data_IF_242817296355
#
_entry.id   IF_242817296355
#
_cell.length_a   1.000
_cell.length_b   1.000
_cell.length_c   1.000
_cell.angle_alpha   90.00
_cell.angle_beta   90.00
_cell.angle_gamma   90.00
#
_symmetry.space_group_name_H-M   'P 1'
#
loop_
_entity.id
_entity.type
_entity.pdbx_description
1 polymer ?
#
# COMPACT_ATOMS: atom_id res chain seq x y z
N UNK A 1 20.81 48.90 -0.03
CA UNK A 1 21.34 47.60 -0.23
C UNK A 1 20.06 46.84 -0.01
N UNK A 2 20.30 46.52 -1.87
CA UNK A 2 19.23 45.17 -2.53
C UNK A 2 20.14 44.03 -2.47
N UNK A 3 20.30 43.24 -1.97
CA UNK A 3 20.43 42.24 -1.74
C UNK A 3 20.61 40.90 -1.28
N UNK A 4 19.46 40.59 -0.82
CA UNK A 4 19.05 39.13 -0.41
C UNK A 4 17.82 39.02 -0.50
N UNK A 5 17.32 38.54 -2.07
CA UNK A 5 16.33 37.54 -2.96
C UNK A 5 16.63 36.74 -4.35
N UNK A 6 17.34 36.05 -4.58
CA UNK A 6 17.54 35.51 -5.25
C UNK A 6 18.11 33.75 -5.36
N UNK A 7 17.14 33.15 -4.44
CA UNK A 7 17.80 31.53 -3.59
C UNK A 7 16.75 30.40 -4.15
N UNK A 8 15.33 31.21 -4.20
CA UNK A 8 14.39 29.92 -4.16
C UNK A 8 13.43 29.60 -5.81
N UNK A 9 13.40 30.63 -6.82
CA UNK A 9 13.83 30.48 -7.95
C UNK A 9 14.16 29.27 -9.00
N UNK A 10 15.30 28.99 -8.69
CA UNK A 10 16.21 28.13 -9.61
C UNK A 10 15.93 26.87 -9.49
N UNK A 11 15.31 26.03 -8.19
CA UNK A 11 15.30 25.19 -8.17
C UNK A 11 14.32 23.69 -8.89
N UNK A 12 13.32 24.43 -9.77
CA UNK A 12 12.57 24.19 -10.29
C UNK A 12 12.57 24.69 -11.98
N UNK A 13 13.36 25.27 -12.33
CA UNK A 13 14.02 25.10 -13.61
C UNK A 13 14.58 24.58 -14.45
N UNK A 14 15.16 23.51 -13.79
CA UNK A 14 16.31 22.74 -14.28
C UNK A 14 15.42 21.02 -14.06
N UNK A 15 14.09 20.93 -14.76
CA UNK A 15 13.25 20.25 -15.08
C UNK A 15 13.81 20.03 -16.98
N UNK A 16 15.00 20.04 -17.79
CA UNK A 16 14.99 19.90 -18.87
C UNK A 16 14.09 18.81 -19.30
N UNK A 17 13.41 18.83 -20.33
CA UNK A 17 12.60 17.51 -21.06
C UNK A 17 13.55 16.54 -20.78
N UNK A 18 13.53 15.51 -19.93
CA UNK A 18 13.84 14.08 -19.76
C UNK A 18 12.98 13.81 -20.74
N UNK A 19 13.21 12.82 -21.91
CA UNK A 19 12.63 11.69 -22.47
C UNK A 19 11.87 11.24 -22.08
N UNK A 20 10.94 10.66 -22.03
CA UNK A 20 10.29 9.31 -20.81
C UNK A 20 10.90 8.31 -20.83
N UNK A 21 11.04 7.43 -20.16
CA UNK A 21 12.10 6.60 -20.34
C UNK A 21 10.96 5.02 -20.75
N UNK A 22 11.97 4.62 -21.74
CA UNK A 22 10.91 3.31 -22.45
C UNK A 22 11.46 2.10 -21.57
N UNK A 23 10.56 1.33 -21.13
CA UNK A 23 10.07 0.19 -19.93
C UNK A 23 11.32 -0.67 -20.60
N UNK A 24 11.64 -0.86 -22.30
CA UNK A 24 12.03 -2.50 -22.97
C UNK A 24 13.54 -1.93 -22.80
N UNK A 25 13.92 -0.35 -23.20
CA UNK A 25 15.38 0.00 -22.51
C UNK A 25 16.34 -0.30 -21.35
N UNK A 26 14.98 -1.03 -20.79
CA UNK A 26 16.04 -1.29 -19.28
C UNK A 26 15.35 -2.99 -18.82
N UNK A 27 14.38 -3.23 -19.05
CA UNK A 27 13.79 -4.12 -18.37
C UNK A 27 12.80 -5.23 -19.98
N UNK A 28 13.16 -5.91 -19.00
CA UNK A 28 12.53 -7.34 -19.47
C UNK A 28 10.81 -7.53 -18.67
N UNK A 29 9.93 -8.28 -19.99
CA UNK A 29 8.29 -8.50 -19.46
C UNK A 29 8.43 -9.43 -18.40
N UNK A 30 9.38 -9.44 -17.47
CA UNK A 30 9.75 -10.58 -16.58
C UNK A 30 9.49 -9.75 -14.92
N UNK A 31 9.23 -10.37 -14.21
CA UNK A 31 9.35 -9.48 -12.77
C UNK A 31 10.77 -10.83 -11.87
N UNK A 32 11.33 -9.74 -11.40
CA UNK A 32 12.44 -9.64 -10.24
C UNK A 32 11.64 -9.97 -8.94
N UNK A 33 11.62 -10.57 -7.95
CA UNK A 33 11.11 -11.07 -7.32
C UNK A 33 12.19 -10.48 -5.74
N UNK A 34 12.52 -9.69 -4.95
CA UNK A 34 13.25 -9.62 -4.20
C UNK A 34 12.60 -9.87 -2.51
N UNK A 35 13.08 -10.51 -1.97
CA UNK A 35 12.99 -11.10 -0.71
C UNK A 35 13.89 -10.59 0.13
N UNK A 36 13.24 -10.02 1.21
CA UNK A 36 14.04 -9.24 2.68
C UNK A 36 13.41 -9.67 3.66
N UNK A 37 14.65 -9.57 4.89
CA UNK A 37 14.31 -9.84 6.20
C UNK A 37 14.58 -8.62 6.37
N UNK A 38 13.78 -7.33 7.13
CA UNK A 38 13.77 -6.14 8.07
C UNK A 38 13.91 -7.06 9.49
N UNK A 39 14.92 -6.64 10.13
CA UNK A 39 15.15 -6.87 12.05
C UNK A 39 15.62 -6.11 12.40
N UNK A 40 15.80 -6.01 14.10
CA UNK A 40 16.23 -5.07 15.03
C UNK A 40 15.04 -4.75 15.66
N UNK A 41 15.26 -3.46 16.56
CA UNK A 41 14.16 -3.02 17.83
C UNK A 41 14.40 -1.66 17.50
N UNK A 42 13.71 -0.96 18.66
CA UNK A 42 13.51 0.59 18.21
C UNK A 42 14.82 1.48 17.72
N UNK A 43 16.16 1.01 19.09
CA UNK A 43 16.96 1.53 18.75
C UNK A 43 17.88 1.22 17.48
N UNK A 44 17.98 -0.23 17.16
CA UNK A 44 18.45 -0.30 15.66
C UNK A 44 17.98 -1.63 15.13
N UNK A 45 17.71 -0.34 13.78
CA UNK A 45 17.51 -1.56 12.62
C UNK A 45 18.37 -2.04 11.39
N UNK A 46 18.06 -3.15 11.18
CA UNK A 46 18.83 -3.54 9.82
C UNK A 46 17.97 -4.34 8.60
N UNK A 47 18.43 -4.58 7.58
CA UNK A 47 17.76 -4.83 6.34
C UNK A 47 18.89 -6.25 5.76
N UNK A 48 18.34 -6.90 5.59
CA UNK A 48 18.98 -8.12 4.88
C UNK A 48 18.45 -8.74 3.96
N UNK A 49 19.31 -9.20 2.60
CA UNK A 49 19.06 -9.95 1.52
C UNK A 49 18.46 -11.08 1.92
N UNK A 50 17.30 -11.34 1.56
CA UNK A 50 17.21 -13.40 2.02
C UNK A 50 17.35 -14.09 0.67
N UNK A 51 16.66 -13.30 -0.61
CA UNK A 51 16.84 -14.15 -1.90
C UNK A 51 16.69 -13.44 -3.07
N UNK A 52 16.40 -14.04 -4.25
CA UNK A 52 16.03 -13.30 -5.54
C UNK A 52 15.47 -14.55 -6.42
N UNK A 53 14.05 -14.10 -7.06
CA UNK A 53 13.54 -15.13 -7.61
C UNK A 53 12.85 -14.05 -8.87
N UNK A 54 13.18 -14.61 -10.14
CA UNK A 54 12.39 -14.59 -11.37
C UNK A 54 11.13 -15.17 -11.79
N UNK A 55 9.96 -14.24 -12.15
CA UNK A 55 8.43 -14.75 -12.22
C UNK A 55 8.84 -14.51 -13.88
N UNK A 56 7.51 -15.54 -14.46
CA UNK A 56 7.69 -15.06 -15.82
C UNK A 56 7.17 -14.08 -16.67
N UNK A 57 6.06 -12.96 -15.72
CA UNK A 57 5.34 -11.61 -16.34
C UNK A 57 5.86 -10.41 -15.33
N UNK A 58 5.93 -9.78 -15.86
CA UNK A 58 5.68 -8.30 -15.01
C UNK A 58 4.43 -7.81 -15.51
N UNK A 59 3.32 -7.81 -14.44
CA UNK A 59 2.31 -7.07 -13.72
C UNK A 59 2.04 -5.49 -13.60
N UNK A 60 3.14 -5.40 -13.05
CA UNK A 60 3.52 -3.92 -12.61
C UNK A 60 3.40 -2.59 -13.79
N UNK A 61 3.65 -1.57 -13.45
CA UNK A 61 3.67 -0.49 -14.33
C UNK A 61 4.48 -0.14 -14.73
N UNK A 62 4.32 0.09 -16.64
CA UNK A 62 5.54 0.62 -17.64
C UNK A 62 5.98 1.37 -17.92
N UNK A 63 4.93 3.05 -16.90
CA UNK A 63 5.06 4.02 -17.28
C UNK A 63 5.40 4.66 -15.26
N UNK A 64 6.27 5.88 -15.75
CA UNK A 64 6.60 6.88 -14.08
C UNK A 64 7.53 6.08 -13.37
N UNK A 65 8.50 5.18 -14.25
CA UNK A 65 9.19 4.25 -13.70
C UNK A 65 10.06 4.72 -12.38
N UNK A 66 10.44 6.27 -12.68
CA UNK A 66 11.45 6.83 -12.03
C UNK A 66 10.71 8.10 -10.73
N UNK A 67 9.50 7.81 -11.12
CA UNK A 67 8.23 8.32 -9.93
C UNK A 67 7.59 7.67 -8.97
N UNK A 68 7.41 8.11 -7.85
CA UNK A 68 6.57 7.59 -6.77
C UNK A 68 5.20 8.79 -6.79
N UNK A 69 4.07 7.28 -6.66
CA UNK A 69 2.75 8.05 -6.37
C UNK A 69 2.35 8.48 -5.07
N UNK A 70 3.28 8.12 -4.16
CA UNK A 70 3.17 8.46 -3.04
C UNK A 70 4.31 8.14 -2.10
N UNK A 71 4.77 8.81 -0.98
CA UNK A 71 6.16 8.78 -0.12
C UNK A 71 6.10 6.84 0.52
N UNK A 72 5.11 6.66 1.20
CA UNK A 72 4.99 5.48 1.62
C UNK A 72 6.54 5.79 3.16
N UNK A 73 6.66 4.75 4.02
CA UNK A 73 7.02 4.70 5.24
C UNK A 73 8.65 3.78 4.81
N UNK A 74 8.84 3.37 3.58
CA UNK A 74 10.15 2.55 2.95
C UNK A 74 9.95 3.17 1.43
N UNK A 75 11.52 2.85 0.80
CA UNK A 75 11.34 3.05 -0.54
C UNK A 75 12.98 2.30 -1.28
N UNK A 76 12.32 1.81 -2.44
CA UNK A 76 12.79 0.96 -3.25
C UNK A 76 13.51 1.94 -4.63
N UNK A 77 14.63 1.98 -4.88
CA UNK A 77 15.39 2.62 -6.13
C UNK A 77 15.98 1.72 -6.84
N UNK A 78 15.99 1.43 -7.97
CA UNK A 78 16.97 1.00 -8.75
C UNK A 78 17.77 1.88 -9.67
N UNK A 79 18.91 1.87 -9.55
CA UNK A 79 19.99 1.85 -10.52
C UNK A 79 20.85 1.01 -11.23
N UNK A 80 20.78 1.77 -13.19
CA UNK A 80 21.76 1.17 -13.83
C UNK A 80 23.26 1.55 -13.33
N UNK A 81 23.78 -0.19 -13.00
CA UNK A 81 24.83 -0.33 -12.09
C UNK A 81 26.43 0.87 -12.86
N UNK A 82 26.19 0.83 -14.47
CA UNK A 82 27.04 1.39 -14.60
C UNK A 82 27.07 3.18 -14.73
N UNK A 83 25.37 3.32 -15.17
CA UNK A 83 25.79 4.73 -15.56
C UNK A 83 24.61 5.64 -13.69
N UNK A 84 24.42 4.97 -12.64
CA UNK A 84 24.08 5.36 -11.98
C UNK A 84 22.94 5.76 -12.05
N UNK A 85 22.27 6.36 -13.01
CA UNK A 85 20.92 6.47 -13.39
C UNK A 85 19.75 5.93 -12.72
N UNK A 86 18.95 6.64 -12.16
CA UNK A 86 17.41 5.79 -11.64
C UNK A 86 17.16 5.47 -12.80
N UNK A 87 16.40 4.23 -12.93
CA UNK A 87 15.29 3.68 -13.50
C UNK A 87 14.44 3.02 -13.35
N UNK A 88 14.22 2.59 -11.79
CA UNK A 88 12.71 2.42 -11.08
C UNK A 88 13.08 3.18 -9.77
N UNK A 89 11.68 3.03 -9.18
CA UNK A 89 11.54 3.49 -8.03
C UNK A 89 9.82 2.62 -8.00
N UNK A 90 9.95 2.74 -6.18
CA UNK A 90 8.47 1.75 -5.44
C UNK A 90 8.17 2.51 -3.65
N UNK A 91 7.54 2.75 -3.60
CA UNK A 91 7.38 2.66 -2.07
C UNK A 91 6.45 1.91 -1.27
N UNK A 92 7.04 1.64 0.11
CA UNK A 92 6.03 0.67 0.88
C UNK A 92 5.89 1.20 1.73
N UNK A 93 4.87 0.76 3.09
CA UNK A 93 5.23 0.39 4.40
C UNK A 93 5.07 -1.14 4.94
N UNK A 94 5.60 -1.68 6.30
CA UNK A 94 5.95 -2.40 6.49
C UNK A 94 5.25 -3.23 7.72
N UNK A 95 4.45 -4.43 8.20
CA UNK A 95 4.72 -4.37 9.41
C UNK A 95 5.79 -4.47 10.77
N UNK A 96 6.39 -4.56 10.17
CA UNK A 96 8.55 -4.16 10.98
C UNK A 96 8.11 -3.12 11.54
N UNK A 97 7.60 -1.91 10.80
CA UNK A 97 7.74 -0.39 11.24
C UNK A 97 6.61 0.15 12.17
N UNK A 98 5.42 -0.92 11.73
CA UNK A 98 3.88 -0.40 12.53
C UNK A 98 4.31 -1.42 13.99
N UNK A 99 5.72 -2.48 14.13
CA UNK A 99 5.95 -3.00 15.51
C UNK A 99 6.67 -2.37 15.88
N UNK A 100 7.56 -1.67 15.51
CA UNK A 100 8.77 -0.63 16.29
C UNK A 100 8.18 0.12 16.69
N UNK A 101 6.79 0.92 16.95
CA UNK A 101 6.09 1.68 17.53
C UNK A 101 5.78 0.94 19.01
N UNK A 102 5.60 -0.22 19.33
CA UNK A 102 5.22 -0.93 20.71
C UNK A 102 6.24 -0.89 21.28
N UNK A 103 5.93 -1.40 22.59
CA UNK A 103 6.71 -1.74 23.78
C UNK A 103 7.45 -2.39 23.85
N UNK A 104 7.02 -3.34 23.17
CA UNK A 104 7.75 -5.02 22.55
C UNK A 104 9.39 -4.45 21.82
N UNK A 105 8.81 -3.76 21.06
CA UNK A 105 10.18 -3.33 20.13
C UNK A 105 11.21 -2.76 21.14
N UNK A 106 11.16 -2.30 22.11
CA UNK A 106 12.04 -1.15 23.47
C UNK A 106 13.10 -2.68 23.92
N UNK A 107 12.48 -3.71 23.95
CA UNK A 107 13.24 -5.08 24.58
C UNK A 107 13.60 -5.94 24.01
N UNK A 108 13.00 -6.42 22.46
CA UNK A 108 13.00 -7.56 21.92
C UNK A 108 13.65 -7.18 20.33
N UNK A 109 14.23 -7.96 19.93
CA UNK A 109 14.77 -7.89 18.56
C UNK A 109 14.13 -8.94 17.89
N UNK A 110 13.01 -8.41 16.79
CA UNK A 110 12.60 -9.54 15.97
C UNK A 110 13.17 -9.15 14.19
N UNK A 111 12.40 -10.47 13.42
CA UNK A 111 12.94 -10.57 11.97
C UNK A 111 11.20 -10.38 11.60
N UNK A 112 11.29 -9.34 10.53
CA UNK A 112 10.09 -9.53 9.84
C UNK A 112 10.48 -9.91 8.44
N UNK A 113 9.56 -10.72 7.18
CA UNK A 113 9.24 -10.95 5.55
C UNK A 113 8.89 -9.99 5.24
N UNK A 114 9.47 -9.46 4.22
CA UNK A 114 9.10 -8.89 2.95
C UNK A 114 9.71 -9.02 1.75
N UNK A 115 8.68 -9.06 1.01
CA UNK A 115 9.07 -9.18 -0.54
C UNK A 115 8.35 -7.77 -1.71
N UNK A 116 9.53 -7.92 -2.28
CA UNK A 116 8.55 -6.56 -3.00
C UNK A 116 9.19 -7.51 -4.86
N UNK A 117 8.06 -6.83 -5.38
CA UNK A 117 8.39 -7.07 -7.28
C UNK A 117 8.39 -6.02 -7.28
N UNK A 118 9.63 -6.07 -8.69
CA UNK A 118 10.17 -5.18 -9.27
C UNK A 118 10.49 -5.51 -11.10
N UNK A 119 10.31 -4.89 -11.67
CA UNK A 119 10.69 -5.48 -13.35
C UNK A 119 12.47 -5.82 -13.71
N UNK A 120 12.35 -7.36 -13.88
CA UNK A 120 13.58 -7.49 -14.15
C UNK A 120 14.20 -6.82 -15.23
N UNK A 121 15.55 -6.32 -14.56
CA UNK A 121 16.31 -5.77 -15.92
C UNK A 121 17.16 -6.55 -16.31
N UNK A 122 17.65 -5.78 -17.71
CA UNK A 122 18.56 -6.21 -18.65
C UNK A 122 20.07 -6.04 -18.37
N UNK A 123 20.25 -4.87 -17.54
CA UNK A 123 21.72 -5.00 -17.09
C UNK A 123 21.89 -5.03 -16.30
N UNK A 124 23.06 -5.02 -15.52
CA UNK A 124 23.74 -5.00 -13.66
C UNK A 124 23.07 -3.73 -13.35
N UNK A 125 22.20 -4.02 -12.15
CA UNK A 125 21.57 -3.21 -11.87
C UNK A 125 21.94 -2.70 -9.81
N UNK A 126 22.01 -1.19 -9.23
CA UNK A 126 22.18 -1.48 -8.03
C UNK A 126 20.52 -1.50 -7.45
N UNK A 127 20.18 -1.86 -6.62
CA UNK A 127 18.76 -1.80 -5.73
C UNK A 127 19.59 -1.19 -3.98
N UNK A 128 18.45 0.02 -4.37
CA UNK A 128 18.67 0.73 -2.91
C UNK A 128 17.48 0.33 -1.84
N UNK A 129 17.26 -0.18 -1.01
CA UNK A 129 15.87 -0.53 0.22
C UNK A 129 16.26 0.45 1.18
N UNK A 130 15.36 1.67 1.58
CA UNK A 130 15.85 2.59 2.56
C UNK A 130 14.24 2.44 3.89
N UNK A 131 14.26 2.09 4.68
CA UNK A 131 13.35 2.65 6.07
C UNK A 131 13.40 3.93 6.50
N UNK A 132 12.66 4.20 6.65
CA UNK A 132 11.76 5.64 7.10
C UNK A 132 11.28 5.61 8.36
N UNK A 133 11.96 6.47 9.36
CA UNK A 133 11.09 6.60 10.45
C UNK A 133 9.94 8.07 9.87
N UNK A 134 8.45 8.31 11.26
CA UNK A 134 7.71 9.06 10.28
C UNK A 134 8.27 10.75 10.30
N UNK A 135 9.67 10.81 10.70
CA UNK A 135 10.25 12.68 10.47
C UNK A 135 10.84 12.50 9.70
N UNK A 136 10.62 11.03 8.43
CA UNK A 136 11.46 11.17 6.98
C UNK A 136 13.17 10.64 6.93
N UNK A 137 13.29 10.87 8.41
CA UNK A 137 15.11 9.81 8.58
C UNK A 137 15.12 8.81 8.24
N UNK A 138 16.46 8.69 7.17
CA UNK A 138 16.67 6.95 7.43
C UNK A 138 16.87 6.06 8.58
N UNK A 139 16.16 5.21 8.74
CA UNK A 139 16.69 4.72 10.07
C UNK A 139 17.47 3.52 9.63
N UNK A 140 17.25 2.59 7.86
CA UNK A 140 18.10 1.49 8.04
C UNK A 140 18.38 2.05 6.78
N UNK A 141 18.94 1.33 5.64
CA UNK A 141 19.31 1.31 4.12
C UNK A 141 20.24 -0.07 3.81
N UNK A 142 19.97 -0.43 2.68
CA UNK A 142 20.98 -1.84 2.36
C UNK A 142 20.39 -1.56 0.89
N UNK A 143 22.23 -1.55 -0.02
CA UNK A 143 22.55 -1.35 -1.35
C UNK A 143 23.27 -3.12 -1.79
N UNK A 144 22.58 -3.65 -2.69
CA UNK A 144 22.87 -4.56 -3.86
C UNK A 144 22.82 -4.73 -4.85
N UNK A 145 23.80 -4.96 -5.59
CA UNK A 145 23.98 -5.44 -7.02
C UNK A 145 22.93 -7.10 -7.47
N UNK A 146 22.91 -6.16 -8.48
CA UNK A 146 21.66 -7.69 -8.78
C UNK A 146 22.32 -7.81 -10.24
N UNK A 147 22.67 -8.93 -10.80
CA UNK A 147 23.02 -9.40 -11.92
C UNK A 147 22.44 -10.14 -12.79
N UNK A 148 21.67 -9.61 -13.94
CA UNK A 148 20.55 -10.48 -14.15
C UNK A 148 20.88 -12.07 -15.31
N UNK A 149 22.24 -12.20 -15.47
CA UNK A 149 22.24 -13.59 -15.33
C UNK A 149 23.43 -14.02 -14.06
N UNK A 150 23.08 -14.10 -12.72
CA UNK A 150 23.02 -14.81 -11.60
C UNK A 150 22.48 -16.07 -11.60
N UNK A 151 23.22 -16.62 -11.41
CA UNK A 151 22.56 -18.03 -11.43
C UNK A 151 21.86 -18.52 -10.16
N UNK A 152 21.79 -17.76 -9.15
CA UNK A 152 21.38 -18.00 -7.82
C UNK A 152 19.83 -17.48 -8.03
N UNK A 153 19.36 -16.64 -8.96
CA UNK A 153 17.86 -16.56 -9.34
C UNK A 153 17.26 -17.54 -9.65
N UNK A 154 16.30 -17.77 -8.52
CA UNK A 154 15.41 -18.93 -8.73
C UNK A 154 14.30 -18.69 -9.59
N UNK A 155 14.31 -19.19 -10.52
CA UNK A 155 13.00 -19.55 -11.53
C UNK A 155 11.66 -19.84 -10.84
N UNK A 156 11.18 -19.47 -10.78
CA UNK A 156 9.46 -19.56 -10.15
C UNK A 156 8.16 -19.34 -11.10
N UNK A 157 7.15 -19.87 -11.00
CA UNK A 157 6.05 -19.44 -11.43
C UNK A 157 5.75 -20.06 -12.88
N UNK A 158 6.50 -20.79 -13.28
CA UNK A 158 6.70 -22.21 -14.29
C UNK A 158 6.41 -23.34 -14.71
N UNK A 159 6.03 -23.70 -13.27
CA UNK A 159 5.40 -24.92 -13.27
C UNK A 159 4.29 -25.18 -11.84
N UNK A 160 3.18 -25.66 -11.76
CA UNK A 160 2.58 -25.88 -10.36
C UNK A 160 1.98 -24.70 -9.49
N UNK A 161 1.29 -23.88 -11.02
CA UNK A 161 0.69 -22.69 -10.71
C UNK A 161 -0.71 -23.12 -9.74
N UNK A 162 -0.93 -22.21 -9.04
CA UNK A 162 -1.99 -22.42 -7.70
C UNK A 162 -3.17 -22.28 -8.95
N UNK A 163 -3.99 -22.99 -8.21
CA UNK A 163 -5.64 -22.68 -9.05
C UNK A 163 -6.13 -21.66 -8.96
N UNK A 164 -6.37 -21.15 -9.85
CA UNK A 164 -6.92 -19.61 -9.97
C UNK A 164 -8.24 -19.33 -11.18
N UNK A 165 -8.80 -18.09 -10.72
CA UNK A 165 -9.85 -17.65 -11.60
C UNK A 165 -10.49 -16.03 -11.68
N UNK A 166 -10.40 -15.61 -12.46
CA UNK A 166 -11.09 -14.35 -13.49
C UNK A 166 -12.06 -14.19 -12.79
N UNK A 167 -12.51 -12.60 -11.74
CA UNK A 167 -13.52 -12.52 -11.02
C UNK A 167 -13.51 -11.03 -12.05
N UNK A 168 -12.91 -10.96 -12.62
CA UNK A 168 -13.08 -9.54 -13.22
C UNK A 168 -11.69 -9.81 -14.15
N UNK A 169 -11.80 -9.68 -15.51
CA UNK A 169 -10.69 -9.44 -16.49
C UNK A 169 -10.63 -8.69 -17.70
N UNK A 170 -10.36 -7.48 -17.75
CA UNK A 170 -10.32 -6.33 -18.59
C UNK A 170 -9.66 -6.43 -19.67
N UNK A 171 -8.81 -6.10 -19.37
CA UNK A 171 -7.43 -6.25 -20.46
C UNK A 171 -6.11 -6.90 -19.67
N UNK A 172 -4.85 -6.76 -20.44
CA UNK A 172 -3.68 -7.67 -20.55
C UNK A 172 -2.92 -6.70 -19.19
N UNK A 173 -2.29 -7.14 -18.80
CA UNK A 173 -1.43 -6.87 -16.92
C UNK A 173 -0.77 -5.22 -17.36
N UNK A 174 -0.15 -4.85 -18.63
CA UNK A 174 -0.17 -3.83 -18.72
C UNK A 174 -0.82 -2.65 -19.08
N UNK A 175 -2.24 -3.13 -19.03
CA UNK A 175 -2.97 -1.44 -19.36
C UNK A 175 -4.31 -2.11 -18.00
N UNK A 176 -4.03 -2.97 -17.10
CA UNK A 176 -5.04 -2.88 -15.82
C UNK A 176 -4.13 -3.03 -14.60
N UNK A 177 -4.52 -2.45 -13.69
CA UNK A 177 -4.38 -2.76 -12.02
C UNK A 177 -4.55 -4.38 -12.01
N UNK A 178 -3.92 -5.57 -11.53
CA UNK A 178 -3.63 -6.77 -11.10
C UNK A 178 -4.10 -6.84 -9.36
N UNK A 179 -5.08 -7.25 -8.93
CA UNK A 179 -4.76 -7.38 -7.73
C UNK A 179 -5.59 -8.89 -7.99
N UNK A 180 -4.67 -9.53 -7.11
CA UNK A 180 -5.12 -11.28 -6.34
C UNK A 180 -5.62 -11.32 -5.29
N UNK A 181 -7.03 -12.33 -4.90
CA UNK A 181 -7.37 -12.39 -3.56
C UNK A 181 -7.02 -13.80 -3.26
N UNK A 182 -6.68 -14.17 -1.91
CA UNK A 182 -6.00 -15.10 -1.73
C UNK A 182 -7.13 -16.04 -0.54
N UNK A 183 -7.12 -17.24 -0.47
CA UNK A 183 -7.93 -18.13 0.69
C UNK A 183 -7.01 -18.26 2.04
N UNK A 184 -7.67 -18.03 2.73
CA UNK A 184 -6.80 -18.28 4.25
C UNK A 184 -7.66 -18.71 5.27
N UNK A 185 -7.08 -20.18 5.70
CA UNK A 185 -8.35 -20.74 6.97
C UNK A 185 -9.19 -21.36 5.78
N UNK A 186 -9.60 -21.55 4.47
CA UNK A 186 -10.24 -22.12 4.35
C UNK A 186 -9.11 -23.80 3.38
N UNK A 187 -10.02 -24.60 4.05
CA UNK A 187 -9.89 -26.03 3.40
C UNK A 187 -10.23 -26.46 2.21
N UNK A 188 -9.47 -27.46 1.56
CA UNK A 188 -9.83 -27.86 0.01
C UNK A 188 -11.30 -28.45 -0.40
N UNK A 189 -11.98 -28.45 0.80
CA UNK A 189 -13.41 -28.78 0.56
C UNK A 189 -13.98 -27.30 0.60
N UNK A 190 -13.95 -26.46 1.33
CA UNK A 190 -14.38 -24.66 1.71
C UNK A 190 -14.22 -24.02 -0.05
N UNK A 191 -13.00 -24.52 -0.71
CA UNK A 191 -13.32 -23.48 -2.11
C UNK A 191 -14.21 -22.89 -2.55
N UNK A 192 -15.09 -23.80 -2.58
CA UNK A 192 -16.55 -22.92 -3.07
C UNK A 192 -17.17 -21.80 -2.12
N UNK A 193 -16.72 -21.86 -1.03
CA UNK A 193 -17.30 -20.81 0.08
C UNK A 193 -16.46 -19.51 0.28
N UNK A 194 -14.99 -20.21 -0.49
CA UNK A 194 -13.65 -18.91 -0.79
C UNK A 194 -14.30 -18.09 -1.89
N UNK A 195 -14.66 -19.01 -2.88
CA UNK A 195 -14.98 -18.31 -4.42
C UNK A 195 -16.14 -17.43 -4.19
N UNK A 196 -17.24 -17.82 -3.41
CA UNK A 196 -18.34 -17.23 -3.20
C UNK A 196 -17.95 -15.61 -2.04
N UNK A 197 -17.19 -15.90 -0.90
CA UNK A 197 -16.21 -14.69 -0.49
C UNK A 197 -15.47 -13.65 -1.20
N UNK A 198 -14.37 -14.49 -2.31
CA UNK A 198 -14.49 -13.30 -3.50
C UNK A 198 -14.94 -12.38 -4.49
N UNK A 199 -15.63 -13.38 -4.77
CA UNK A 199 -17.11 -12.33 -5.58
C UNK A 199 -17.60 -11.22 -4.67
N UNK A 200 -17.95 -11.53 -3.57
CA UNK A 200 -18.24 -10.36 -2.69
C UNK A 200 -17.12 -9.56 -2.21
N UNK A 201 -16.12 -9.55 -1.81
CA UNK A 201 -15.20 -8.78 -1.42
C UNK A 201 -14.85 -8.04 -2.98
N UNK A 202 -15.00 -8.61 -4.31
CA UNK A 202 -14.29 -8.21 -5.39
C UNK A 202 -15.71 -7.27 -5.53
N UNK A 203 -17.08 -7.59 -5.55
CA UNK A 203 -18.48 -6.82 -5.60
C UNK A 203 -17.99 -4.86 -4.44
N UNK A 204 -17.98 -5.33 -3.35
CA UNK A 204 -17.71 -5.01 -2.33
C UNK A 204 -16.63 -3.15 -2.77
N UNK A 205 -15.80 -3.51 -3.20
CA UNK A 205 -14.46 -3.17 -3.94
C UNK A 205 -15.38 -2.09 -4.39
N UNK A 206 -15.39 -2.63 -5.74
CA UNK A 206 -15.82 -2.22 -6.94
C UNK A 206 -17.54 -1.36 -7.20
N UNK A 207 -18.07 -1.41 -5.69
CA UNK A 207 -19.19 -0.54 -5.61
C UNK A 207 -19.12 0.65 -4.98
N UNK A 208 -18.11 0.98 -4.68
CA UNK A 208 -17.69 2.06 -3.76
C UNK A 208 -16.74 2.82 -5.34
N UNK A 209 -16.76 4.41 -5.36
CA UNK A 209 -16.17 5.26 -6.36
C UNK A 209 -14.92 5.61 -5.46
N UNK A 210 -13.24 5.65 -6.11
CA UNK A 210 -13.79 5.68 -7.74
C UNK A 210 -13.44 4.44 -8.31
N UNK A 211 -12.88 3.31 -7.68
CA UNK A 211 -13.11 2.05 -7.89
C UNK A 211 -14.03 1.56 -8.86
N UNK A 212 -15.95 2.19 -8.73
CA UNK A 212 -16.75 1.89 -10.08
C UNK A 212 -16.96 2.19 -11.00
N UNK A 213 -16.37 3.66 -11.13
CA UNK A 213 -16.14 4.36 -12.30
C UNK A 213 -14.90 4.13 -13.32
N UNK A 214 -14.28 3.59 -12.26
CA UNK A 214 -12.63 3.27 -12.85
C UNK A 214 -12.67 1.44 -13.31
N UNK A 215 -13.42 0.84 -13.02
CA UNK A 215 -14.01 -0.50 -12.71
C UNK A 215 -12.92 -1.07 -14.09
N UNK A 216 -13.00 -0.78 -15.70
CA UNK A 216 -12.33 -1.30 -16.76
C UNK A 216 -10.61 -1.03 -16.54
N UNK A 217 -10.11 -0.38 -15.24
CA UNK A 217 -8.59 -0.36 -15.47
C UNK A 217 -8.26 -1.50 -14.14
N UNK A 218 -9.19 -2.38 -13.81
CA UNK A 218 -8.82 -3.42 -13.07
C UNK A 218 -8.44 -4.52 -13.43
N UNK A 219 -7.58 -5.82 -12.93
CA UNK A 219 -8.30 -7.33 -13.68
C UNK A 219 -7.99 -7.86 -11.97
N UNK A 220 -9.08 -8.75 -11.79
CA UNK A 220 -8.98 -9.51 -10.47
C UNK A 220 -9.32 -10.93 -10.62
N UNK A 221 -8.39 -11.69 -9.47
CA UNK A 221 -8.05 -13.22 -10.02
C UNK A 221 -8.75 -13.53 -8.53
N UNK A 222 -9.23 -14.36 -8.02
CA UNK A 222 -9.39 -15.34 -7.10
C UNK A 222 -8.35 -16.34 -7.07
N UNK A 223 -7.75 -16.70 -6.05
CA UNK A 223 -6.50 -17.85 -5.98
C UNK A 223 -6.95 -18.87 -4.98
N UNK A 224 -7.02 -19.92 -5.02
CA UNK A 224 -6.96 -21.05 -4.49
C UNK A 224 -6.25 -21.58 -3.50
N UNK A 225 -5.84 -20.91 -2.43
CA UNK A 225 -4.87 -21.44 -1.72
C UNK A 225 -5.49 -22.21 -0.48
N UNK A 226 -5.22 -23.49 -0.56
CA UNK A 226 -5.77 -24.22 0.80
C UNK A 226 -5.36 -24.42 2.24
N UNK A 227 -5.98 -24.77 3.00
CA UNK A 227 -5.58 -24.10 4.29
C UNK A 227 -5.31 -25.81 4.72
N UNK A 228 -4.58 -26.39 5.66
CA UNK A 228 -4.39 -27.76 6.59
C UNK A 228 -6.02 -27.46 7.33
N UNK A 229 -6.23 -26.74 7.98
CA UNK A 229 -7.44 -26.39 9.05
C UNK A 229 -8.14 -25.00 8.54
N UNK A 230 -9.15 -25.22 9.09
CA UNK A 230 -10.65 -24.22 8.69
C UNK A 230 -10.44 -23.48 9.87
N UNK A 231 -10.87 -22.16 9.29
CA UNK A 231 -10.33 -20.68 10.41
C UNK A 231 -8.89 -20.58 10.30
N UNK A 232 -9.26 -19.32 11.29
CA UNK A 232 -7.23 -18.92 11.37
C UNK A 232 -7.49 -18.70 13.10
N UNK A 233 -5.85 -18.39 13.84
CA UNK A 233 -5.14 -18.35 14.47
C UNK A 233 -6.04 -17.21 15.52
N UNK A 234 -6.59 -17.95 16.37
CA UNK A 234 -7.46 -16.67 17.91
C UNK A 234 -6.59 -16.71 19.04
N UNK A 235 -5.16 -16.48 18.80
CA UNK A 235 -3.89 -16.40 20.46
C UNK A 235 -4.91 -16.48 21.81
N UNK A 236 -5.90 -14.88 21.80
CA UNK A 236 -6.48 -14.91 23.13
C UNK A 236 -7.55 -16.12 23.30
N UNK A 237 -8.15 -16.88 22.71
CA UNK A 237 -8.97 -17.75 22.91
C UNK A 237 -7.97 -19.33 22.90
N UNK A 238 -6.33 -19.36 23.01
CA UNK A 238 -5.28 -20.39 22.73
C UNK A 238 -5.94 -21.23 21.63
N UNK A 239 -6.52 -20.10 20.17
CA UNK A 239 -6.76 -21.59 19.62
C UNK A 239 -5.76 -21.08 18.34
N UNK A 240 -5.04 -22.53 17.78
CA UNK A 240 -3.76 -22.28 16.93
C UNK A 240 -4.42 -23.32 15.52
N UNK A 241 -4.05 -22.64 14.66
CA UNK A 241 -4.30 -22.84 13.20
C UNK A 241 -3.58 -23.29 12.13
N UNK A 242 -3.22 -24.25 11.63
CA UNK A 242 -1.79 -24.31 10.33
C UNK A 242 -2.62 -24.14 9.17
N UNK A 243 -2.70 -22.91 8.66
CA UNK A 243 -3.25 -22.18 7.55
C UNK A 243 -2.37 -21.72 6.64
N UNK A 244 -2.64 -21.50 5.42
CA UNK A 244 -2.06 -21.30 4.12
C UNK A 244 -0.45 -19.95 4.78
N UNK A 245 -1.19 -19.19 5.10
CA UNK A 245 -0.30 -18.18 5.13
C UNK A 245 0.45 -17.45 6.71
N UNK A 246 -0.44 -18.49 8.17
CA UNK A 246 -0.50 -18.90 9.12
C UNK A 246 -0.66 -17.16 9.81
N UNK A 247 -1.75 -16.70 9.27
CA UNK A 247 -2.17 -15.14 9.73
C UNK A 247 -2.89 -15.79 11.28
N UNK A 248 -3.15 -14.75 11.92
CA UNK A 248 -3.66 -14.60 13.73
C UNK A 248 -3.93 -13.57 14.02
N UNK A 249 -5.14 -13.38 14.71
CA UNK A 249 -5.54 -11.94 15.50
C UNK A 249 -4.44 -11.82 16.67
N UNK A 250 -4.87 -11.03 17.56
CA UNK A 250 -3.54 -10.23 18.78
C UNK A 250 -2.73 -9.80 17.62
N UNK A 251 -2.64 -9.73 16.80
CA UNK A 251 -1.08 -8.77 16.28
C UNK A 251 -1.08 -7.60 16.87
N UNK A 252 0.19 -7.14 17.68
CA UNK A 252 0.86 -6.39 19.12
C UNK A 252 -0.08 -6.57 19.91
N UNK A 253 -0.98 -7.12 20.44
CA UNK A 253 -1.61 -7.33 21.36
C UNK A 253 -3.02 -6.91 21.11
N UNK A 254 -2.91 -6.40 20.48
CA UNK A 254 -4.52 -5.38 19.51
C UNK A 254 -5.53 -7.11 18.94
N UNK A 255 -6.63 -7.44 19.77
CA UNK A 255 -7.61 -8.22 19.58
C UNK A 255 -8.16 -8.42 18.40
N UNK A 256 -8.17 -7.19 17.80
CA UNK A 256 -8.77 -6.90 16.63
C UNK A 256 -7.53 -7.04 15.11
N UNK A 257 -6.43 -6.70 15.59
CA UNK A 257 -5.54 -6.73 14.56
C UNK A 257 -4.90 -7.72 13.68
N UNK A 258 -5.63 -8.36 12.82
CA UNK A 258 -5.16 -9.71 11.88
C UNK A 258 -4.37 -9.47 10.87
N UNK A 259 -2.92 -10.18 11.33
CA UNK A 259 -2.20 -9.99 10.42
C UNK A 259 -1.53 -11.50 9.59
N UNK A 260 -0.52 -11.48 8.79
CA UNK A 260 0.62 -12.28 8.86
C UNK A 260 1.96 -11.83 8.74
N UNK A 261 2.54 -13.13 9.27
CA UNK A 261 3.85 -13.10 8.83
C UNK A 261 5.05 -13.16 8.04
N UNK A 262 4.55 -14.36 7.00
CA UNK A 262 4.49 -15.49 6.08
C UNK A 262 4.40 -14.64 4.71
N UNK A 263 5.15 -13.86 4.41
CA UNK A 263 4.78 -12.83 3.26
C UNK A 263 5.24 -13.42 2.27
N UNK A 264 6.67 -14.35 2.42
CA UNK A 264 7.27 -15.27 1.34
C UNK A 264 6.13 -16.17 1.21
N UNK A 265 5.57 -16.83 1.60
CA UNK A 265 4.23 -17.53 1.41
C UNK A 265 3.13 -17.38 0.66
N UNK A 266 2.96 -15.98 0.27
CA UNK A 266 1.70 -15.17 0.08
C UNK A 266 2.42 -15.05 -1.64
N UNK A 267 3.77 -14.34 -1.76
CA UNK A 267 4.28 -14.65 -2.95
C UNK A 267 4.65 -15.57 -3.66
N UNK A 268 4.91 -16.63 -3.41
CA UNK A 268 4.98 -17.83 -3.34
C UNK A 268 3.93 -18.62 -4.18
N UNK A 269 2.63 -18.62 -3.16
CA UNK A 269 1.53 -19.01 -3.84
C UNK A 269 1.00 -18.08 -5.17
N UNK A 270 1.47 -16.74 -5.32
CA UNK A 270 1.00 -16.37 -6.67
C UNK A 270 2.24 -16.28 -7.63
N UNK A 271 2.65 -17.14 -7.38
CA UNK A 271 4.10 -17.45 -8.49
C UNK A 271 3.51 -17.76 -10.03
N UNK A 272 3.46 -17.42 -11.29
CA UNK A 272 3.04 -17.42 -12.15
C UNK A 272 1.70 -16.75 -12.61
N UNK A 273 1.20 -16.33 -11.49
CA UNK A 273 0.09 -15.49 -11.74
C UNK A 273 0.10 -13.89 -12.16
N UNK A 274 -0.11 -13.00 -12.76
CA UNK A 274 -0.27 -11.35 -12.46
C UNK A 274 -0.53 -11.18 -11.73
N UNK A 275 -0.41 -10.34 -10.47
CA UNK A 275 -0.99 -9.02 -9.37
C UNK A 275 0.19 -8.39 -9.62
N UNK A 276 -0.24 -7.27 -8.42
CA UNK A 276 0.41 -6.10 -7.86
C UNK A 276 -0.12 -5.49 -6.37
N UNK A 277 -1.24 -6.03 -6.14
CA UNK A 277 -1.73 -5.72 -4.85
C UNK A 277 -2.86 -7.65 -4.33
N UNK A 278 -2.48 -7.23 -3.35
CA UNK A 278 -2.98 -8.65 -2.59
C UNK A 278 -3.93 -8.19 -1.35
N UNK A 279 -5.39 -8.63 -1.56
CA UNK A 279 -5.93 -9.31 -0.85
C UNK A 279 -6.07 -10.92 -0.25
N UNK A 280 -6.57 -10.87 1.23
CA UNK A 280 -6.42 -12.32 2.01
C UNK A 280 -7.77 -11.96 2.37
N UNK A 281 -8.47 -13.39 2.29
CA UNK A 281 -10.00 -13.27 3.13
C UNK A 281 -9.61 -14.67 3.88
N UNK A 282 -9.89 -14.03 5.20
CA UNK A 282 -9.66 -15.26 6.60
C UNK A 282 -11.09 -16.03 6.67
N UNK A 283 -11.19 -16.82 6.68
CA UNK A 283 -12.29 -17.89 7.22
C UNK A 283 -12.56 -17.49 8.53
N UNK A 284 -13.11 -17.04 9.10
CA UNK A 284 -13.55 -16.34 10.31
C UNK A 284 -14.70 -15.98 10.26
N UNK A 285 -15.66 -16.11 11.54
CA UNK A 285 -16.94 -14.92 12.15
C UNK A 285 -16.17 -13.95 13.52
N UNK A 286 -14.62 -13.87 13.53
CA UNK A 286 -13.89 -12.80 14.09
C UNK A 286 -13.82 -11.50 13.51
N UNK A 287 -14.12 -10.55 14.16
CA UNK A 287 -13.94 -9.08 13.42
C UNK A 287 -12.44 -9.04 13.55
N UNK A 288 -11.73 -8.14 12.21
CA UNK A 288 -10.87 -7.79 12.33
C UNK A 288 -9.93 -7.89 10.80
N UNK A 289 -9.45 -7.17 10.74
CA UNK A 289 -8.54 -6.69 9.13
C UNK A 289 -7.27 -6.06 9.65
N UNK A 290 -6.47 -5.99 8.71
CA UNK A 290 -5.19 -4.72 8.58
C UNK A 290 -4.25 -4.66 6.91
N UNK A 291 -4.51 -3.41 6.96
CA UNK A 291 -3.73 -3.11 5.20
C UNK A 291 -2.79 -2.39 5.52
N UNK A 292 -1.84 -2.69 4.68
CA UNK A 292 0.03 -2.53 4.81
C UNK A 292 0.33 -1.54 3.37
N UNK A 293 0.64 -0.64 2.93
CA UNK A 293 0.66 -0.21 2.12
C UNK A 293 1.47 -0.52 1.24
N UNK A 294 0.86 -0.78 0.21
CA UNK A 294 2.01 -1.62 -1.10
C UNK A 294 2.47 -3.20 -0.69
N UNK A 295 1.82 -3.66 -0.01
CA UNK A 295 1.94 -4.97 0.87
C UNK A 295 1.14 -5.86 0.74
N UNK A 296 -0.23 -6.00 1.43
CA UNK A 296 -1.33 -7.01 1.75
C UNK A 296 -2.69 -6.31 2.12
N UNK A 297 -3.62 -6.61 2.14
CA UNK A 297 -5.18 -6.66 2.80
C UNK A 297 -5.65 -8.07 3.15
N UNK A 298 -5.30 -7.91 4.91
CA UNK A 298 -5.86 -9.44 5.29
C UNK A 298 -7.42 -8.89 6.10
N UNK A 299 -8.69 -9.76 5.96
CA UNK A 299 -9.18 -9.15 6.03
C UNK A 299 -10.70 -10.70 6.51
N UNK A 300 -11.28 -10.29 7.66
CA UNK A 300 -12.50 -11.72 8.20
C UNK A 300 -13.31 -11.33 6.81
N UNK A 301 -13.52 -13.04 6.55
CA UNK A 301 -14.79 -13.04 5.27
C UNK A 301 -16.85 -13.00 5.63
N UNK A 302 -16.12 -13.52 6.95
CA UNK A 302 -17.72 -13.92 7.43
C UNK A 302 -18.21 -13.32 9.03
N UNK A 303 -17.68 -12.19 9.16
CA UNK A 303 -18.11 -11.24 10.00
C UNK A 303 -19.15 -10.37 9.20
N UNK A 304 -20.27 -10.19 9.97
CA UNK A 304 -21.12 -8.92 9.40
C UNK A 304 -20.69 -7.69 8.74
N UNK A 305 -19.48 -7.18 9.22
CA UNK A 305 -19.01 -6.12 8.63
C UNK A 305 -17.44 -6.11 7.61
N UNK A 306 -17.96 -7.63 7.14
CA UNK A 306 -17.12 -8.00 6.06
C UNK A 306 -16.97 -6.75 4.73
N UNK A 307 -18.23 -6.42 3.79
CA UNK A 307 -17.73 -5.90 3.00
C UNK A 307 -17.61 -4.31 3.38
N UNK A 308 -17.85 -4.00 4.57
CA UNK A 308 -17.13 -2.30 4.57
C UNK A 308 -15.85 -2.15 5.17
N UNK A 309 -15.49 -3.53 5.79
CA UNK A 309 -13.93 -3.59 6.19
C UNK A 309 -13.01 -3.63 5.42
N UNK A 310 -13.76 -4.64 3.99
CA UNK A 310 -12.25 -4.90 3.03
C UNK A 310 -11.75 -4.23 2.17
N UNK A 311 -13.03 -3.00 2.00
CA UNK A 311 -13.16 -2.01 1.33
C UNK A 311 -11.84 -0.79 2.09
N UNK A 312 -11.90 -0.56 3.25
CA UNK A 312 -11.49 0.13 4.48
C UNK A 312 -9.93 -0.50 4.22
N UNK A 313 -9.85 -2.01 4.80
CA UNK A 313 -8.06 -2.13 4.58
C UNK A 313 -8.08 -2.08 3.03
N UNK A 314 -8.94 -2.10 2.17
CA UNK A 314 -7.97 -2.01 0.74
C UNK A 314 -7.43 -0.26 0.44
N UNK A 315 -8.16 0.84 1.07
CA UNK A 315 -8.04 2.07 1.39
C UNK A 315 -6.64 2.07 1.98
N UNK A 316 -6.22 1.46 2.74
CA UNK A 316 -4.79 1.61 3.28
C UNK A 316 -3.59 0.81 2.28
N UNK A 317 -4.18 -0.43 1.76
CA UNK A 317 -3.05 -1.11 1.18
C UNK A 317 -2.73 -0.79 -0.18
N UNK A 318 -4.10 -0.48 -0.34
CA UNK A 318 -3.82 0.11 -1.97
C UNK A 318 -3.87 1.77 -2.04
N UNK A 319 -4.00 2.61 -1.30
CA UNK A 319 -4.63 4.13 -1.37
C UNK A 319 -3.78 4.53 -0.49
N UNK A 320 -2.90 3.98 0.26
CA UNK A 320 -2.15 4.72 1.56
C UNK A 320 -3.09 5.31 2.18
N UNK A 321 -4.28 5.26 2.47
CA UNK A 321 -5.27 5.99 2.89
C UNK A 321 -4.24 5.95 5.06
N UNK A 322 -4.74 6.86 5.73
CA UNK A 322 -4.57 6.45 6.81
C UNK A 322 -5.98 6.86 7.39
N UNK A 323 -6.16 6.06 8.31
CA UNK A 323 -7.49 5.90 9.61
C UNK A 323 -7.76 7.53 9.77
N UNK A 324 -9.32 7.59 9.72
CA UNK A 324 -9.56 9.04 10.22
C UNK A 324 -10.46 9.23 11.34
N UNK A 325 -10.21 7.90 11.94
CA UNK A 325 -10.83 8.15 13.33
C UNK A 325 -9.71 8.30 14.32
N UNK A 326 -9.99 8.51 15.96
CA UNK A 326 -9.24 9.02 16.89
C UNK A 326 -10.07 8.68 17.89
N UNK A 327 -9.21 8.81 19.08
CA UNK A 327 -9.60 8.32 20.53
C UNK A 327 -9.29 9.95 21.26
N UNK A 328 -10.83 9.70 22.35
CA UNK A 328 -10.40 10.81 23.11
C UNK A 328 -9.51 10.68 23.96
N UNK A 329 -9.05 12.04 24.22
CA UNK A 329 -8.02 11.81 24.99
C UNK A 329 -6.30 11.48 24.70
N UNK A 330 -6.20 10.59 23.34
CA UNK A 330 -4.86 10.18 22.83
C UNK A 330 -4.98 11.71 21.90
N UNK A 331 -3.10 11.82 21.94
CA UNK A 331 -2.35 12.26 20.68
C UNK A 331 -1.07 11.09 20.73
N UNK A 332 -1.25 10.88 19.70
CA UNK A 332 -0.30 9.96 18.89
C UNK A 332 1.12 10.74 18.07
N UNK A 333 1.69 11.52 19.02
CA UNK A 333 2.73 12.02 18.28
C UNK A 333 4.03 11.48 17.99
N UNK A 334 4.28 10.17 18.27
CA UNK A 334 5.17 9.31 17.93
C UNK A 334 5.23 8.54 16.65
N UNK A 335 3.80 8.58 16.52
CA UNK A 335 3.05 8.32 14.98
C UNK A 335 3.05 8.98 13.81
N UNK A 336 2.33 10.46 14.51
CA UNK A 336 2.37 11.66 13.53
C UNK A 336 2.96 13.28 13.94
N UNK A 337 4.20 13.09 14.29
CA UNK A 337 4.49 14.14 14.61
C UNK A 337 3.86 15.80 13.92
N UNK A 338 3.70 16.27 14.84
CA UNK A 338 3.04 17.81 14.39
C UNK A 338 3.36 19.01 13.66
N UNK A 339 4.97 18.58 13.38
CA UNK A 339 5.48 19.55 12.78
C UNK A 339 5.94 18.76 11.38
N UNK A 340 5.88 17.69 11.23
CA UNK A 340 5.23 16.98 9.96
C UNK A 340 4.29 17.09 8.94
N UNK A 341 4.39 17.40 7.48
CA UNK A 341 3.32 17.27 7.17
C UNK A 341 3.35 15.58 6.89
N UNK A 342 1.95 14.57 7.16
CA UNK A 342 1.79 13.25 6.99
C UNK A 342 2.01 13.09 5.40
N UNK A 343 2.15 11.51 5.29
CA UNK A 343 2.75 11.56 3.55
C UNK A 343 1.21 10.89 3.28
N UNK A 344 0.27 10.71 4.04
CA UNK A 344 -1.10 9.75 3.52
C UNK A 344 -2.04 11.19 3.37
N UNK A 345 -2.67 11.08 1.86
CA UNK A 345 -3.48 12.22 1.58
C UNK A 345 -4.56 12.06 2.19
N UNK A 346 -4.98 11.74 3.31
CA UNK A 346 -6.53 12.06 3.88
C UNK A 346 -6.35 12.56 5.07
N UNK A 347 -4.74 12.61 5.80
CA UNK A 347 -4.46 13.59 7.00
C UNK A 347 -3.73 14.47 6.75
N UNK A 348 -3.50 15.72 8.09
CA UNK A 348 -2.58 16.84 7.75
C UNK A 348 -2.76 17.62 9.13
N UNK A 349 -1.39 17.64 9.05
CA UNK A 349 -0.85 18.74 10.47
C UNK A 349 -0.89 19.95 10.12
N UNK A 350 -1.57 20.06 8.95
CA UNK A 350 -1.38 21.59 7.93
C UNK A 350 0.15 22.58 7.77
N UNK A 351 0.87 21.54 8.07
CA UNK A 351 2.60 22.02 8.16
C UNK A 351 2.90 22.39 6.80
N UNK A 352 1.94 21.49 5.81
CA UNK A 352 1.99 21.96 4.42
C UNK A 352 0.82 21.51 3.73
N UNK A 353 -0.16 22.29 4.80
CA UNK A 353 -1.63 22.38 3.53
C UNK A 353 -1.76 21.92 2.48
N UNK A 354 -1.05 22.85 1.60
CA UNK A 354 -1.05 23.14 0.04
C UNK A 354 -0.68 22.33 -0.66
N UNK A 355 -0.22 20.68 -0.46
CA UNK A 355 -0.08 20.08 -0.77
C UNK A 355 -0.98 18.73 -0.51
N UNK A 356 -2.30 19.32 0.45
CA UNK A 356 -3.12 17.98 0.65
C UNK A 356 -4.74 18.59 -0.07
N UNK A 357 -5.61 18.74 0.31
CA UNK A 357 -6.80 18.81 -0.24
C UNK A 357 -6.98 20.39 -0.03
N UNK A 358 -6.41 21.57 0.10
CA UNK A 358 -6.44 23.26 0.13
C UNK A 358 -7.45 23.30 -0.69
N UNK A 359 -7.07 23.03 -2.00
CA UNK A 359 -7.57 23.54 -3.67
C UNK A 359 -9.29 23.19 -3.16
N UNK A 360 -9.48 21.71 -2.58
CA UNK A 360 -10.83 21.02 -2.47
C UNK A 360 -11.40 22.06 -1.48
N UNK A 361 -11.38 23.45 -0.79
CA UNK A 361 -12.31 23.83 -0.04
C UNK A 361 -13.17 25.10 -0.56
N UNK A 362 -13.90 24.97 -0.39
CA UNK A 362 -15.03 26.75 -0.88
C UNK A 362 -14.14 28.05 0.30
N UNK A 363 -14.55 28.93 -0.37
CA UNK A 363 -14.03 29.97 0.48
C UNK A 363 -13.93 30.83 1.95
N UNK A 364 -15.65 30.02 1.96
CA UNK A 364 -15.85 30.29 3.22
C UNK A 364 -15.71 29.49 4.31
N UNK A 365 -15.22 28.07 4.06
CA UNK A 365 -14.73 26.96 4.71
C UNK A 365 -14.51 27.38 5.93
N UNK A 366 -14.60 26.95 7.33
CA UNK A 366 -14.34 27.31 8.70
C UNK A 366 -12.35 26.70 8.92
N UNK A 367 -11.63 27.13 9.19
CA UNK A 367 -10.51 25.97 9.48
C UNK A 367 -10.15 26.23 11.05
N UNK A 368 -10.57 25.42 12.19
CA UNK A 368 -10.81 23.88 11.60
C UNK A 368 -12.92 24.47 11.28
N UNK A 369 -13.15 23.18 10.55
CA UNK A 369 -14.30 22.88 10.59
C UNK A 369 -15.09 22.51 11.37
N UNK A 370 -16.35 22.87 12.39
CA UNK A 370 -17.23 22.82 13.17
C UNK A 370 -17.74 21.40 12.79
N UNK A 371 -17.66 20.25 13.73
CA UNK A 371 -18.42 19.15 13.30
C UNK A 371 -20.36 19.78 12.72
N UNK A 372 -20.42 19.85 13.66
CA UNK A 372 -22.29 20.62 13.41
C UNK A 372 -22.70 21.55 12.23
N UNK A 373 -21.26 21.95 11.64
CA UNK A 373 -21.82 22.42 10.02
C UNK A 373 -21.33 21.56 9.23
N UNK A 374 -21.03 20.05 9.44
CA UNK A 374 -21.02 19.51 8.67
C UNK A 374 -21.43 18.88 6.97
N UNK A 375 -22.80 19.30 6.74
CA UNK A 375 -23.86 19.08 6.06
C UNK A 375 -23.23 20.09 4.83
N UNK A 376 -22.96 21.21 5.41
CA UNK A 376 -22.01 22.61 4.76
C UNK A 376 -20.88 22.23 4.01
N UNK A 377 -20.41 21.78 4.41
CA UNK A 377 -19.05 21.46 4.01
C UNK A 377 -18.10 19.87 3.83
N UNK A 378 -18.76 19.61 2.83
CA UNK A 378 -18.23 18.26 2.59
C UNK A 378 -17.42 17.58 2.43
N UNK A 379 -16.22 18.89 2.38
CA UNK A 379 -14.89 18.85 1.98
C UNK A 379 -14.44 19.88 3.23
N UNK A 380 -13.84 19.94 4.41
CA UNK A 380 -13.26 21.06 5.26
C UNK A 380 -12.00 20.55 6.16
N UNK A 381 -11.94 21.04 7.17
CA UNK A 381 -10.66 20.86 7.73
C UNK A 381 -11.05 20.03 9.53
N UNK A 382 -11.87 19.28 9.53
CA UNK A 382 -12.10 18.24 10.99
C UNK A 382 -11.12 17.73 11.54
N UNK A 383 -11.13 18.66 13.09
CA UNK A 383 -9.59 18.04 13.88
C UNK A 383 -10.32 16.62 14.41
N UNK A 384 -9.27 15.77 14.68
CA UNK A 384 -8.88 14.30 14.64
C UNK A 384 -8.85 13.46 13.76
N UNK A 385 -8.18 12.67 13.74
CA UNK A 385 -7.60 11.71 12.83
C UNK A 385 -6.25 11.24 12.85
N UNK A 386 -5.80 9.99 12.04
CA UNK A 386 -4.63 9.68 13.01
C UNK A 386 -4.45 9.44 14.17
N UNK A 387 -5.48 8.41 15.04
CA UNK A 387 -5.61 8.15 15.88
C UNK A 387 -5.45 9.24 17.14
N UNK A 388 -5.33 10.31 16.46
CA UNK A 388 -4.85 11.79 17.56
C UNK A 388 -5.87 12.37 17.31
N UNK A 389 -6.40 13.02 18.30
CA UNK A 389 -7.81 13.72 18.90
C UNK A 389 -7.76 15.09 18.61
N UNK A 390 -5.79 15.57 18.45
CA UNK A 390 -5.96 16.95 18.29
C UNK A 390 -4.29 16.91 17.67
N UNK A 391 -4.60 18.04 16.29
CA UNK A 391 -3.49 18.69 15.82
C UNK A 391 -3.71 17.43 14.64
N UNK A 392 -3.91 16.80 14.39
CA UNK A 392 -4.50 15.52 13.48
C UNK A 392 -5.26 16.29 12.68
N UNK A 393 -6.20 16.40 11.44
CA UNK A 393 -7.01 17.09 10.45
C UNK A 393 -7.24 16.20 9.57
N UNK A 394 -8.86 15.71 9.50
CA UNK A 394 -9.20 14.84 8.71
C UNK A 394 -10.42 15.79 7.64
N UNK A 395 -10.39 15.63 6.30
CA UNK A 395 -11.07 16.02 5.21
C UNK A 395 -12.81 16.17 5.24
N UNK A 396 -13.25 15.31 6.08
CA UNK A 396 -14.95 15.28 5.71
C UNK A 396 -14.85 14.59 7.12
N UNK A 397 -16.59 15.12 8.07
CA UNK A 397 -16.69 14.21 9.45
C UNK A 397 -17.07 12.93 8.91
N UNK A 398 -17.64 12.15 8.09
CA UNK A 398 -18.06 10.95 7.90
C UNK A 398 -16.69 10.38 6.33
N UNK A 399 -16.40 9.22 6.26
CA UNK A 399 -15.65 8.86 6.09
C UNK A 399 -15.72 7.24 5.89
N UNK A 400 -15.62 6.54 4.66
CA UNK A 400 -15.13 4.83 4.76
C UNK A 400 -13.58 4.68 5.87
N UNK A 401 -13.23 5.85 5.94
CA UNK A 401 -11.34 5.52 6.41
C UNK A 401 -11.92 5.70 7.94
N UNK A 402 -13.16 6.67 8.55
CA UNK A 402 -13.26 6.63 9.79
C UNK A 402 -14.35 5.41 10.12
N UNK A 403 -15.48 5.06 9.60
CA UNK A 403 -15.98 4.26 10.51
C UNK A 403 -17.16 3.25 8.74
N UNK A 404 -17.27 2.31 9.62
CA UNK A 404 -18.03 1.29 8.85
C UNK A 404 -19.26 1.34 8.26
N UNK A 405 -20.09 2.36 9.35
CA UNK A 405 -21.57 2.66 8.92
C UNK A 405 -21.76 3.82 7.75
N UNK A 406 -20.58 4.43 7.49
CA UNK A 406 -20.57 5.31 6.27
C UNK A 406 -20.30 4.43 4.50
N UNK A 407 -21.01 4.82 3.70
CA UNK A 407 -21.18 3.75 2.37
C UNK A 407 -20.27 4.46 1.53
N UNK A 408 -19.12 5.42 1.96
CA UNK A 408 -18.24 5.55 1.13
C UNK A 408 -16.71 6.10 1.35
N UNK A 409 -16.29 6.48 0.67
CA UNK A 409 -14.91 7.49 0.85
C UNK A 409 -15.47 8.81 0.69
N UNK A 410 -14.68 9.38 1.23
CA UNK A 410 -14.83 11.19 1.21
C UNK A 410 -14.09 11.73 -0.36
N UNK A 411 -14.67 12.81 -0.45
CA UNK A 411 -13.97 13.52 -1.63
C UNK A 411 -12.81 13.52 -1.87
N UNK A 412 -11.91 13.23 -1.02
CA UNK A 412 -10.50 13.72 -0.80
C UNK A 412 -9.83 11.85 -0.91
N UNK A 413 -10.57 11.09 -0.49
CA UNK A 413 -9.66 9.82 -0.24
C UNK A 413 -10.02 9.45 -1.84
N UNK A 414 -11.61 9.94 -2.61
CA UNK A 414 -11.44 9.74 -3.44
C UNK A 414 -10.33 9.67 -4.25
N UNK A 415 -10.44 11.41 -4.37
CA UNK A 415 -9.31 11.85 -5.21
C UNK A 415 -7.91 11.27 -5.25
N UNK A 416 -7.43 10.89 -3.73
CA UNK A 416 -6.17 10.60 -3.63
C UNK A 416 -6.45 8.92 -4.26
N UNK A 417 -7.34 8.05 -4.41
CA UNK A 417 -7.28 6.86 -4.90
C UNK A 417 -7.40 6.99 -6.41
N UNK A 418 -8.14 7.80 -7.16
CA UNK A 418 -7.82 8.07 -8.50
C UNK A 418 -6.67 8.15 -8.99
N UNK A 419 -6.15 9.14 -8.09
CA UNK A 419 -4.40 9.15 -8.66
C UNK A 419 -3.71 8.56 -9.00
N UNK A 420 -3.55 6.97 -7.97
CA UNK A 420 -2.95 5.72 -7.86
C UNK A 420 -3.40 5.60 -9.08
N UNK A 421 -4.71 5.11 -9.48
CA UNK A 421 -5.35 4.48 -10.53
C UNK A 421 -4.99 4.44 -11.51
N UNK A 422 -4.77 6.37 -11.86
CA UNK A 422 -4.25 7.29 -12.98
C UNK A 422 -2.55 6.88 -13.17
N UNK A 423 -2.00 6.94 -12.04
CA UNK A 423 -0.63 7.11 -12.03
C UNK A 423 -0.21 5.32 -13.01
N UNK A 424 -0.70 4.95 -11.98
CA UNK A 424 -0.69 3.03 -12.69
C UNK A 424 -1.04 2.54 -14.07
N UNK A 425 -1.76 3.23 -14.74
CA UNK A 425 -3.19 3.03 -15.75
C UNK A 425 -2.80 4.10 -16.90
N UNK A 426 -2.38 5.09 -16.56
CA UNK A 426 -2.51 6.10 -18.07
C UNK A 426 -1.36 6.45 -18.73
N UNK A 427 -1.08 6.09 -20.14
CA UNK A 427 0.34 6.05 -20.63
C UNK A 427 0.63 7.79 -20.90
N UNK A 428 -0.49 8.60 -20.70
CA UNK A 428 -0.10 10.04 -20.59
C UNK A 428 -0.47 10.80 -20.01
N UNK A 429 0.11 10.92 -18.80
CA UNK A 429 0.01 11.98 -17.86
C UNK A 429 0.60 13.19 -18.27
N UNK A 430 0.30 14.21 -19.22
CA UNK A 430 0.91 15.46 -19.53
C UNK A 430 0.83 15.80 -18.30
N UNK A 431 0.69 16.59 -17.28
CA UNK A 431 0.73 16.78 -16.14
C UNK A 431 0.05 18.61 -17.13
N UNK A 432 -1.31 18.99 -16.16
CA UNK A 432 -1.89 19.90 -16.70
C UNK A 432 -1.04 20.93 -17.09
N UNK A 433 -0.76 21.92 -18.38
CA UNK A 433 0.15 22.82 -18.19
C UNK A 433 -0.66 23.61 -17.55
N UNK A 434 0.14 25.28 -16.98
CA UNK A 434 -0.27 26.08 -16.43
C UNK A 434 -1.33 27.01 -17.31
N UNK A 435 -1.73 26.50 -18.68
CA UNK A 435 -2.98 26.70 -19.42
C UNK A 435 -4.09 26.49 -19.10
N UNK A 436 -3.92 24.88 -18.43
CA UNK A 436 -5.50 24.57 -18.91
C UNK A 436 -5.67 24.59 -17.14
N UNK A 437 -5.81 25.13 -16.48
CA UNK A 437 -6.09 25.92 -15.17
C UNK A 437 -6.37 27.43 -15.70
N UNK A 438 -6.70 27.67 -16.40
CA UNK A 438 -7.43 28.98 -16.81
C UNK A 438 -8.89 28.93 -17.87
N UNK A 439 -9.85 27.83 -17.78
CA UNK A 439 -10.96 28.15 -18.32
C UNK A 439 -12.06 27.64 -17.24
#
# INVERSE_FOLDING_TARGET
DLRMSRGLGDVYKRQASTRAQVFADHFADKTLRVDYIFNGNASGQAICLDGLSALPTWAGRKHHLAELPLQGNGQIIMRNAASGKTIYTTSFSSLFQEWLETDEARNVTKGFENTFLLPYPLQPVEIEITLLDPRRNVRASMKHIVHPNDVLIEQKGNSHITPHKYLLHNDSPEKCIDVAILAEGYTLQEMQTFNEDADIACKSIFDHEPFKSMKKRFNVVAVASPSTDSGVSVPRLNEWKHTAFGSHFSTFYSDRYLTTSRVKAIHDALAGIPYEHIIILANTEEYGGGGIYNSYTLTTAHHPMFRPVVVHEFGHSFGGLADEYFYDNDVMTDTYPLDIEPWEQNISTQVDFAAKWKDMLSENTPVPTPAEVSENYPTGVYEGGGYSAKGIFRPAENCRMRTNEYPAFCPVCQRALRRIIEFYTCLLYTSPSPRDMRR
#
